data_IF_407359328341
#
_entry.id   IF_407359328341
#
_cell.length_a   1.000
_cell.length_b   1.000
_cell.length_c   1.000
_cell.angle_alpha   90.00
_cell.angle_beta   90.00
_cell.angle_gamma   90.00
#
_symmetry.space_group_name_H-M   'P 1'
#
loop_
_entity.id
_entity.type
_entity.pdbx_description
1 polymer ?
#
# COMPACT_ATOMS: atom_id res chain seq x y z
N UNK A 1 9.74 -2.21 8.55
CA UNK A 1 9.00 -3.11 6.80
C UNK A 1 8.94 -1.83 5.64
N UNK A 2 8.92 -2.58 4.21
CA UNK A 2 8.50 -1.68 3.32
C UNK A 2 7.74 -2.44 1.98
N UNK A 3 6.99 -2.50 2.13
CA UNK A 3 6.37 -3.48 0.86
C UNK A 3 5.95 -2.72 -0.45
N UNK A 4 6.20 -3.03 -1.13
CA UNK A 4 5.75 -2.66 -3.10
C UNK A 4 5.08 -3.71 -3.80
N UNK A 5 3.96 -3.11 -3.74
CA UNK A 5 3.01 -3.78 -4.47
C UNK A 5 2.31 -4.87 -4.45
N UNK A 6 3.27 -5.90 -4.37
CA UNK A 6 2.72 -7.46 -3.70
C UNK A 6 3.10 -6.91 -2.12
N UNK A 7 3.71 -6.50 -1.65
CA UNK A 7 4.73 -6.53 -0.24
C UNK A 7 3.30 -5.09 0.34
N UNK A 8 2.74 -4.59 -0.40
CA UNK A 8 1.72 -4.04 0.35
C UNK A 8 0.70 -5.01 0.42
N UNK A 9 0.04 -5.60 -0.50
CA UNK A 9 -1.26 -6.52 -0.03
C UNK A 9 -0.28 -7.16 0.94
N UNK A 10 0.42 -8.07 0.70
CA UNK A 10 0.81 -9.16 1.45
C UNK A 10 0.96 -8.08 3.36
N UNK A 11 1.54 -7.00 3.44
CA UNK A 11 1.21 -6.54 4.54
C UNK A 11 -0.19 -6.29 5.25
N UNK A 12 -0.98 -5.73 4.08
CA UNK A 12 -2.83 -5.81 4.22
C UNK A 12 -2.96 -6.71 4.76
N UNK A 13 -3.36 -8.32 3.98
CA UNK A 13 -3.14 -9.54 4.68
C UNK A 13 -2.37 -10.09 5.76
N UNK A 14 -1.46 -9.58 6.26
CA UNK A 14 -0.65 -9.98 7.70
C UNK A 14 -1.24 -9.50 9.09
N UNK A 15 -1.73 -7.98 8.82
CA UNK A 15 -2.87 -7.09 9.28
C UNK A 15 -4.45 -7.67 9.90
N UNK A 16 -4.53 -8.34 8.46
CA UNK A 16 -6.31 -8.97 8.67
C UNK A 16 -5.42 -10.46 9.98
N UNK A 17 -4.63 -10.94 9.09
CA UNK A 17 -4.98 -12.08 9.87
C UNK A 17 -4.08 -12.33 11.45
N UNK A 18 -3.11 -10.70 11.79
CA UNK A 18 -2.49 -10.80 13.35
C UNK A 18 -3.56 -9.81 14.09
N UNK A 19 -4.10 -8.62 13.95
CA UNK A 19 -4.69 -8.02 14.00
C UNK A 19 -6.06 -8.34 14.29
N UNK A 20 -6.72 -8.11 13.62
CA UNK A 20 -8.24 -8.46 13.30
C UNK A 20 -8.87 -9.84 13.21
N UNK A 21 -7.67 -10.66 13.43
CA UNK A 21 -8.27 -12.11 13.55
C UNK A 21 -8.93 -13.23 12.27
N UNK A 22 -9.09 -12.84 10.79
CA UNK A 22 -9.34 -13.14 9.97
C UNK A 22 -8.31 -13.63 9.33
N UNK A 23 -8.37 -15.58 10.00
CA UNK A 23 -7.19 -16.35 9.59
C UNK A 23 -7.23 -16.34 8.25
N UNK A 24 -8.53 -16.64 7.67
CA UNK A 24 -8.36 -16.54 6.12
C UNK A 24 -7.99 -15.92 5.10
N UNK A 25 -7.88 -14.77 5.73
CA UNK A 25 -7.89 -13.26 5.25
C UNK A 25 -6.78 -13.37 3.96
N UNK A 26 -7.27 -12.96 2.71
CA UNK A 26 -6.54 -13.41 1.40
C UNK A 26 -6.34 -12.34 0.34
N UNK A 27 -5.77 -12.60 -0.54
CA UNK A 27 -6.12 -12.00 -2.08
C UNK A 27 -7.00 -12.88 -2.54
N UNK A 28 -8.28 -12.69 -3.24
CA UNK A 28 -8.68 -13.61 -4.44
C UNK A 28 -8.10 -13.82 -5.72
N UNK A 29 -6.91 -13.48 -5.78
CA UNK A 29 -5.58 -13.98 -6.81
C UNK A 29 -5.28 -15.24 -6.28
N UNK A 30 -5.11 -15.57 -4.69
CA UNK A 30 -4.44 -16.74 -4.72
C UNK A 30 -5.46 -17.64 -3.93
N UNK A 31 -6.35 -17.08 -3.29
CA UNK A 31 -7.64 -17.73 -2.65
C UNK A 31 -8.44 -17.62 -3.74
N UNK A 32 -9.20 -17.22 -3.90
CA UNK A 32 -10.92 -16.93 -4.52
C UNK A 32 -12.17 -17.30 -3.42
N UNK A 33 -12.28 -17.89 -3.06
CA UNK A 33 -12.90 -18.58 -1.77
C UNK A 33 -13.00 -17.60 -0.76
N UNK A 34 -11.79 -17.15 -0.02
CA UNK A 34 -11.29 -16.61 0.80
C UNK A 34 -12.88 -15.73 1.44
N UNK A 35 -13.19 -16.31 2.64
CA UNK A 35 -14.14 -15.37 3.55
C UNK A 35 -13.91 -13.60 3.71
N UNK A 36 -12.40 -13.62 3.92
CA UNK A 36 -12.00 -12.30 4.02
C UNK A 36 -11.38 -11.51 3.22
N UNK A 37 -11.65 -11.76 1.82
CA UNK A 37 -10.83 -11.17 0.33
C UNK A 37 -10.13 -9.98 0.79
N UNK A 38 -9.38 -8.97 1.59
CA UNK A 38 -8.41 -8.01 1.99
C UNK A 38 -8.23 -7.55 0.45
N UNK A 39 -7.73 -8.40 -0.56
CA UNK A 39 -7.37 -7.88 -1.54
C UNK A 39 -8.15 -8.28 -2.72
N UNK A 40 -8.52 -7.48 -3.76
CA UNK A 40 -9.68 -8.32 -4.66
C UNK A 40 -9.57 -7.20 -5.80
N UNK A 41 -10.25 -7.91 -6.85
CA UNK A 41 -10.60 -7.00 -8.23
C UNK A 41 -11.40 -5.84 -7.70
N UNK A 42 -11.72 -4.71 -8.25
CA UNK A 42 -12.78 -3.61 -7.73
C UNK A 42 -13.65 -4.41 -8.80
N UNK A 43 -15.15 -4.16 -8.30
CA UNK A 43 -16.27 -4.31 -8.69
C UNK A 43 -16.37 -3.66 -10.11
N UNK A 44 -16.02 -2.32 -10.81
CA UNK A 44 -15.41 -1.62 -11.94
C UNK A 44 -14.39 -2.47 -12.80
N UNK A 45 -13.76 -3.01 -11.94
CA UNK A 45 -12.55 -3.84 -13.41
C UNK A 45 -13.55 -5.23 -13.53
N UNK A 46 -14.64 -5.83 -12.75
CA UNK A 46 -14.87 -7.72 -13.14
C UNK A 46 -15.74 -7.75 -14.18
N UNK A 47 -16.17 -6.57 -14.87
CA UNK A 47 -17.21 -6.43 -15.77
C UNK A 47 -16.07 -5.78 -17.27
N UNK A 48 -14.85 -5.45 -17.04
CA UNK A 48 -13.83 -5.42 -17.97
C UNK A 48 -13.30 -6.51 -17.82
N UNK A 49 -12.91 -7.64 -16.74
CA UNK A 49 -11.92 -8.57 -16.66
C UNK A 49 -12.23 -9.36 -17.91
N UNK A 50 -13.59 -10.05 -18.36
CA UNK A 50 -13.84 -10.66 -19.70
C UNK A 50 -13.15 -10.16 -20.99
N UNK A 51 -12.83 -8.40 -21.26
CA UNK A 51 -12.01 -8.17 -21.89
C UNK A 51 -10.99 -7.94 -21.80
N UNK A 52 -10.13 -8.26 -20.68
CA UNK A 52 -8.23 -8.50 -20.72
C UNK A 52 -8.22 -6.79 -20.02
N UNK A 53 -8.75 -5.83 -19.74
CA UNK A 53 -8.52 -4.60 -19.58
C UNK A 53 -8.16 -3.82 -18.17
N UNK A 54 -8.09 -5.08 -17.58
CA UNK A 54 -8.12 -4.52 -15.76
C UNK A 54 -6.48 -4.20 -15.29
N UNK A 55 -5.61 -4.17 -15.98
CA UNK A 55 -4.72 -3.91 -15.44
C UNK A 55 -4.15 -2.74 -14.98
N UNK A 56 -4.10 -2.16 -14.06
CA UNK A 56 -3.53 -0.30 -14.00
C UNK A 56 -2.07 -0.54 -14.38
N UNK A 57 -1.32 -0.18 -15.82
CA UNK A 57 -0.57 0.56 -16.15
C UNK A 57 -0.37 1.70 -16.02
N UNK A 58 1.28 2.43 -15.79
CA UNK A 58 1.64 3.56 -15.95
C UNK A 58 1.61 4.77 -14.72
N UNK A 59 1.17 5.86 -15.09
CA UNK A 59 1.48 6.66 -13.76
C UNK A 59 0.40 6.94 -13.50
N UNK A 60 -0.06 7.21 -12.27
CA UNK A 60 -1.26 7.14 -11.76
C UNK A 60 -0.96 8.43 -10.56
N UNK A 61 -2.11 9.42 -10.03
CA UNK A 61 -1.82 10.19 -9.30
C UNK A 61 -2.61 9.46 -7.35
N UNK A 62 -1.31 10.06 -6.58
CA UNK A 62 -2.05 9.78 -5.36
C UNK A 62 -1.75 11.08 -4.30
N UNK A 63 -2.58 10.94 -3.67
CA UNK A 63 -2.90 12.26 -2.77
C UNK A 63 -2.90 11.57 -1.53
N UNK A 64 -1.90 12.12 -0.52
CA UNK A 64 -0.98 11.95 0.62
C UNK A 64 -1.66 12.40 1.68
N UNK A 65 -1.75 11.80 2.80
CA UNK A 65 -2.71 12.17 4.23
C UNK A 65 -1.51 12.88 5.00
N UNK A 66 -1.98 14.40 5.36
CA UNK A 66 -1.11 14.66 6.71
C UNK A 66 -0.58 13.88 7.56
N UNK A 67 0.44 14.64 8.42
CA UNK A 67 0.89 13.66 9.46
C UNK A 67 1.39 12.34 9.24
N UNK A 68 1.79 12.07 8.07
CA UNK A 68 2.16 10.31 7.95
C UNK A 68 3.58 10.12 7.39
N UNK A 69 4.32 9.05 7.32
CA UNK A 69 5.41 8.76 6.70
C UNK A 69 5.34 9.01 5.67
N UNK A 70 4.05 8.86 4.80
CA UNK A 70 4.34 9.40 3.18
C UNK A 70 4.63 10.85 3.10
N UNK A 71 4.25 11.48 4.00
CA UNK A 71 4.04 12.77 3.94
C UNK A 71 5.57 13.34 4.27
N UNK A 72 5.87 13.30 5.23
CA UNK A 72 7.39 13.01 5.79
C UNK A 72 8.40 13.05 4.67
N UNK A 73 8.35 11.62 3.84
CA UNK A 73 9.27 11.05 2.74
C UNK A 73 8.88 11.85 1.82
N UNK A 74 7.68 12.62 0.99
CA UNK A 74 7.61 13.30 -0.59
C UNK A 74 7.71 14.72 0.49
N UNK A 75 7.35 15.47 1.28
CA UNK A 75 6.86 16.55 1.36
C UNK A 75 5.62 17.57 0.41
N UNK A 76 5.04 16.34 0.11
CA UNK A 76 4.11 17.43 -0.56
C UNK A 76 2.79 16.67 -0.83
N UNK A 77 1.66 17.22 -1.14
CA UNK A 77 -0.46 16.30 -0.91
C UNK A 77 -0.48 15.12 -1.88
N UNK A 78 0.01 15.72 -3.04
CA UNK A 78 -0.21 15.06 -4.50
C UNK A 78 1.23 14.72 -4.79
N UNK A 79 0.93 13.34 -5.56
CA UNK A 79 2.00 12.78 -5.96
C UNK A 79 1.60 11.83 -7.55
N UNK A 80 2.61 11.91 -8.29
CA UNK A 80 2.26 10.52 -9.27
C UNK A 80 3.48 9.58 -9.07
N UNK A 81 2.63 8.50 -9.24
CA UNK A 81 3.60 6.95 -9.40
C UNK A 81 3.42 6.08 -10.14
N UNK A 82 3.88 4.91 -10.68
CA UNK A 82 3.59 3.75 -11.57
C UNK A 82 3.47 2.97 -11.17
N UNK A 83 2.35 2.65 -11.88
CA UNK A 83 1.77 0.95 -11.62
C UNK A 83 1.65 0.12 -12.28
N UNK A 84 1.61 -1.13 -12.02
CA UNK A 84 2.11 -2.21 -12.56
C UNK A 84 0.61 -3.60 -11.94
N UNK A 85 -0.47 -3.63 -11.35
CA UNK A 85 -0.96 -4.48 -10.80
C UNK A 85 -3.01 -4.45 -11.51
N UNK A 86 -3.88 -5.61 -11.04
CA UNK A 86 -4.74 -5.87 -11.20
C UNK A 86 -5.69 -5.88 -10.04
N UNK A 87 -5.01 -6.19 -8.74
CA UNK A 87 -6.09 -6.59 -7.62
C UNK A 87 -5.87 -5.17 -6.82
N UNK A 88 -6.11 -5.17 -5.98
CA UNK A 88 -6.35 -3.42 -5.00
C UNK A 88 -6.50 -3.98 -3.77
N UNK A 89 -6.95 -3.07 -2.46
CA UNK A 89 -7.37 -3.35 -1.32
C UNK A 89 -8.70 -3.18 -1.41
N UNK A 90 -9.58 -4.25 -1.20
CA UNK A 90 -10.80 -4.06 -1.10
C UNK A 90 -11.63 -3.31 0.05
N UNK A 91 -12.40 -2.03 -0.48
CA UNK A 91 -13.03 -0.72 0.40
C UNK A 91 -14.02 -1.64 1.35
N UNK A 92 -14.10 -2.63 1.06
CA UNK A 92 -15.66 -3.07 2.45
C UNK A 92 -14.64 -3.32 3.90
N UNK A 93 -12.81 -3.50 3.97
CA UNK A 93 -12.69 -3.84 4.73
C UNK A 93 -12.08 -2.41 5.27
N UNK A 94 -11.77 -1.07 5.30
CA UNK A 94 -11.24 -0.07 4.97
C UNK A 94 -11.88 0.60 6.48
N UNK A 95 -12.95 0.49 6.57
CA UNK A 95 -13.07 0.78 8.36
C UNK A 95 -12.57 -0.01 9.47
N UNK A 96 -12.87 -1.37 9.54
CA UNK A 96 -12.09 -1.84 10.52
C UNK A 96 -10.84 -2.07 10.49
N UNK A 97 -9.83 -1.32 9.69
CA UNK A 97 -8.71 -1.48 9.52
C UNK A 97 -8.11 -0.48 10.01
N UNK A 98 -8.91 0.95 10.09
CA UNK A 98 -8.68 2.51 10.36
C UNK A 98 -8.69 2.31 12.26
N UNK A 99 -9.92 1.65 12.35
CA UNK A 99 -10.15 1.10 13.65
C UNK A 99 -9.42 0.77 14.78
N UNK A 100 -8.57 -0.50 14.11
CA UNK A 100 -7.78 -1.02 14.53
C UNK A 100 -6.24 -0.64 13.99
N UNK A 101 -6.08 0.90 14.04
CA UNK A 101 -4.93 1.61 13.74
C UNK A 101 -3.87 1.69 12.57
N UNK A 102 -4.63 0.88 11.39
CA UNK A 102 -3.74 1.06 10.21
C UNK A 102 -4.36 2.38 9.61
N UNK A 103 -3.16 3.27 9.00
CA UNK A 103 -3.24 4.34 8.40
C UNK A 103 -3.69 4.17 6.76
N UNK A 104 -4.15 4.75 5.79
CA UNK A 104 -4.58 4.72 4.32
C UNK A 104 -4.00 5.95 3.82
N UNK A 105 -2.50 6.41 4.02
CA UNK A 105 -1.98 7.11 4.20
C UNK A 105 -1.76 7.97 2.31
N UNK A 106 -1.53 6.94 1.62
CA UNK A 106 -2.43 7.40 0.14
C UNK A 106 -3.64 6.90 -0.57
N UNK A 107 -4.21 7.63 -1.15
CA UNK A 107 -5.42 7.75 -1.83
C UNK A 107 -5.17 8.10 -3.38
N UNK A 108 -5.98 7.62 -4.72
CA UNK A 108 -6.60 8.09 -5.51
C UNK A 108 -7.45 9.57 -5.01
N UNK A 109 -6.95 10.27 -5.94
CA UNK A 109 -7.78 11.93 -5.96
C UNK A 109 -9.00 11.33 -5.43
N UNK A 110 -10.09 11.08 -5.99
CA UNK A 110 -11.72 10.66 -5.72
C UNK A 110 -11.61 9.97 -4.12
N UNK A 111 -10.27 9.05 -3.70
CA UNK A 111 -10.60 8.46 -2.36
C UNK A 111 -11.02 6.86 -3.01
N UNK A 112 -11.48 6.32 -3.57
CA UNK A 112 -11.51 5.04 -4.08
C UNK A 112 -10.59 4.47 -4.24
N UNK A 113 -9.37 4.38 -3.74
CA UNK A 113 -8.31 3.16 -4.50
C UNK A 113 -7.38 3.96 -3.07
N UNK A 114 -6.95 2.97 -2.58
CA UNK A 114 -5.56 2.37 -1.51
C UNK A 114 -4.45 2.66 -1.98
N UNK A 115 -3.66 3.45 -1.64
CA UNK A 115 -2.53 3.36 -2.70
C UNK A 115 -1.02 3.46 -1.72
N UNK A 116 -1.37 3.86 -0.55
CA UNK A 116 -0.38 3.18 0.60
C UNK A 116 -1.06 3.04 1.96
N UNK A 117 0.13 1.97 2.67
CA UNK A 117 -1.04 1.51 4.17
C UNK A 117 0.51 2.25 5.36
N UNK A 118 0.14 2.58 6.08
CA UNK A 118 1.27 2.69 7.24
C UNK A 118 0.18 2.24 8.82
N UNK A 119 1.73 1.22 9.06
CA UNK A 119 1.23 0.68 10.93
C UNK A 119 2.35 1.63 11.74
N UNK A 120 1.67 2.72 12.23
CA UNK A 120 1.68 3.18 13.64
C UNK A 120 2.27 2.63 14.58
N UNK A 121 3.43 3.30 15.35
CA UNK A 121 4.26 2.41 16.36
C UNK A 121 5.46 1.21 16.07
N UNK A 122 5.22 1.60 15.06
CA UNK A 122 6.98 0.87 14.53
C UNK A 122 8.23 2.13 13.40
N UNK A 123 9.08 1.77 14.05
CA UNK A 123 9.96 2.79 13.06
C UNK A 123 9.76 3.37 12.14
N UNK A 124 9.45 2.02 11.15
CA UNK A 124 8.92 2.58 10.15
C UNK A 124 8.29 1.15 9.29
N UNK A 125 6.83 1.18 8.93
CA UNK A 125 5.99 -0.13 8.18
C UNK A 125 5.06 0.69 7.32
N UNK A 126 5.30 0.96 5.86
CA UNK A 126 4.68 1.27 5.02
C UNK A 126 4.60 0.23 3.84
N UNK A 127 3.62 -0.09 3.39
CA UNK A 127 3.01 -0.57 2.39
C UNK A 127 2.77 0.60 1.03
N UNK A 128 3.08 0.36 0.11
CA UNK A 128 3.03 1.33 -1.33
C UNK A 128 2.19 0.13 -2.65
N UNK A 129 1.38 0.57 -3.25
CA UNK A 129 0.87 -0.16 -4.57
C UNK A 129 1.06 -0.03 -5.57
N UNK A 130 2.20 1.19 -5.88
CA UNK A 130 2.87 1.70 -6.99
C UNK A 130 4.01 0.93 -6.51
N UNK A 131 4.92 1.33 -7.94
CA UNK A 131 6.53 1.00 -8.09
C UNK A 131 7.72 1.96 -8.08
N UNK A 132 7.84 2.87 -6.71
CA UNK A 132 8.36 3.51 -6.70
C UNK A 132 10.07 3.69 -7.21
N UNK A 133 10.62 2.52 -7.68
CA UNK A 133 12.03 2.09 -8.38
C UNK A 133 11.54 2.26 -9.23
N UNK A 134 10.33 2.37 -9.86
CA UNK A 134 10.78 2.62 -11.72
C UNK A 134 11.20 4.26 -11.62
N UNK A 135 11.00 5.39 -10.81
CA UNK A 135 11.22 6.25 -10.48
C UNK A 135 12.82 6.93 -9.70
N UNK A 136 13.24 5.89 -9.23
CA UNK A 136 14.75 5.92 -8.02
C UNK A 136 15.50 5.69 -9.18
N UNK A 137 16.62 6.61 -9.29
CA UNK A 137 17.77 7.09 -9.95
C UNK A 137 18.88 6.47 -8.99
N UNK A 138 20.22 6.25 -9.76
CA UNK A 138 21.95 6.21 -8.86
C UNK A 138 21.67 7.60 -7.92
N UNK A 139 21.57 8.57 -8.74
CA UNK A 139 22.18 9.63 -8.27
C UNK A 139 20.98 10.62 -7.71
N UNK A 140 20.01 10.04 -7.72
CA UNK A 140 18.62 10.66 -6.77
C UNK A 140 17.51 9.38 -6.73
N UNK A 141 18.07 9.06 -5.13
CA UNK A 141 17.05 7.87 -4.54
C UNK A 141 15.65 8.30 -4.34
N UNK A 142 14.56 7.51 -4.34
CA UNK A 142 13.08 7.98 -4.45
C UNK A 142 13.10 8.46 -2.67
N UNK A 143 12.32 8.98 -2.52
CA UNK A 143 11.94 9.73 -1.28
C UNK A 143 11.82 8.65 -0.59
N UNK A 144 11.40 7.94 -0.60
CA UNK A 144 10.65 6.39 0.26
C UNK A 144 11.72 5.43 0.61
N UNK A 145 12.40 5.47 0.00
CA UNK A 145 14.28 4.42 -0.13
C UNK A 145 14.55 5.36 0.70
N UNK A 146 15.09 6.42 0.52
CA UNK A 146 15.72 7.49 1.51
C UNK A 146 15.34 7.44 3.00
N UNK A 147 14.18 7.53 3.39
CA UNK A 147 13.48 7.47 4.66
C UNK A 147 13.56 6.06 5.22
N UNK A 148 13.25 4.91 4.84
CA UNK A 148 13.90 3.28 4.59
C UNK A 148 14.86 3.11 5.39
N UNK A 149 16.02 3.54 4.58
CA UNK A 149 17.14 3.46 4.90
C UNK A 149 17.59 4.42 5.93
N UNK A 150 17.07 5.27 6.17
CA UNK A 150 17.40 6.48 7.19
C UNK A 150 16.86 5.56 8.65
N UNK A 151 15.55 4.75 8.87
CA UNK A 151 14.70 4.76 9.86
C UNK A 151 15.74 3.48 10.48
N UNK A 152 16.25 2.88 9.05
CA UNK A 152 16.77 1.49 9.60
C UNK A 152 18.18 1.50 10.38
N UNK A 153 19.57 2.99 9.67
CA UNK A 153 20.33 3.29 10.50
C UNK A 153 19.83 3.67 11.86
N UNK A 154 19.09 4.56 12.14
CA UNK A 154 18.41 4.84 13.42
C UNK A 154 18.38 4.11 14.44
N UNK A 155 17.70 2.99 14.12
CA UNK A 155 17.21 1.80 15.03
C UNK A 155 18.87 0.84 14.80
N UNK A 156 19.51 0.97 14.12
CA UNK A 156 21.24 0.42 14.54
C UNK A 156 21.59 1.33 15.64
N UNK A 157 21.73 3.07 15.45
CA UNK A 157 22.47 3.46 16.36
C UNK A 157 21.69 3.43 17.67
N UNK A 158 20.48 3.02 18.11
CA UNK A 158 20.00 3.40 19.15
C UNK A 158 20.14 1.60 19.63
N UNK A 159 20.50 0.25 18.83
CA UNK A 159 20.67 -0.73 19.62
C UNK A 159 22.24 -1.21 19.52
N UNK A 160 23.25 0.38 19.18
CA UNK A 160 24.57 -0.39 19.31
C UNK A 160 25.25 0.47 21.30
#
# INVERSE_FOLDING_TARGET
YFGICLGMQIAAIAFARGVLGYEDANSTEFAPDSKHPVIALMEEQMDLADMGGTMRLGAYPCRISPDTLMMKAYGKGLIEERHRHRYEFNNKFREVYMEHGAIFSGQSPDGTLVEAMEIPGHPFYLGVQYHPEFKSRPNRAHPIFREFVKAALEVKEKNS
#
